data_IF_345717845401
#
_entry.id   IF_345717845401
#
_cell.length_a   1.000
_cell.length_b   1.000
_cell.length_c   1.000
_cell.angle_alpha   90.00
_cell.angle_beta   90.00
_cell.angle_gamma   90.00
#
_symmetry.space_group_name_H-M   'P 1'
#
loop_
_entity.id
_entity.type
_entity.pdbx_description
1 polymer ?
#
# COMPACT_ATOMS: atom_id res chain seq x y z
N UNK A 1 -19.05 -6.18 -20.25
CA UNK A 1 -17.55 -6.06 -20.99
C UNK A 1 -16.28 -4.89 -19.98
N UNK A 2 -16.75 -3.49 -20.83
CA UNK A 2 -15.84 -2.75 -20.75
C UNK A 2 -15.58 -2.63 -19.38
N UNK A 3 -16.44 -2.47 -17.92
CA UNK A 3 -15.81 -2.28 -16.73
C UNK A 3 -15.14 -3.30 -16.21
N UNK A 4 -15.66 -4.54 -16.71
CA UNK A 4 -14.82 -5.79 -16.19
C UNK A 4 -13.42 -6.01 -16.25
N UNK A 5 -12.98 -5.69 -17.98
CA UNK A 5 -11.91 -5.01 -18.65
C UNK A 5 -10.93 -4.53 -17.86
N UNK A 6 -11.77 -3.11 -18.00
CA UNK A 6 -11.03 -1.76 -16.78
C UNK A 6 -10.49 -2.31 -15.90
N UNK A 7 -11.63 -3.35 -15.14
CA UNK A 7 -10.87 -3.74 -13.50
C UNK A 7 -9.36 -4.60 -13.32
N UNK A 8 -10.32 -5.39 -14.46
CA UNK A 8 -8.93 -6.32 -14.61
C UNK A 8 -7.48 -6.16 -14.89
N UNK A 9 -7.84 -4.72 -15.72
CA UNK A 9 -6.66 -4.24 -16.63
C UNK A 9 -5.61 -3.59 -14.84
N UNK A 10 -6.46 -2.84 -14.58
CA UNK A 10 -6.75 -2.41 -12.80
C UNK A 10 -5.57 -3.21 -12.22
N UNK A 11 -6.30 -4.28 -12.02
CA UNK A 11 -5.87 -5.50 -11.13
C UNK A 11 -4.84 -6.33 -11.73
N UNK A 12 -4.29 -5.80 -13.17
CA UNK A 12 -2.46 -6.72 -13.30
C UNK A 12 -1.29 -5.30 -13.05
N UNK A 13 -1.91 -4.18 -12.91
CA UNK A 13 -1.29 -3.12 -12.41
C UNK A 13 -0.85 -3.28 -11.22
N UNK A 14 -2.25 -3.58 -10.08
CA UNK A 14 -1.93 -3.44 -8.92
C UNK A 14 -0.91 -4.73 -8.30
N UNK A 15 -1.82 -5.71 -9.06
CA UNK A 15 -0.63 -7.16 -8.47
C UNK A 15 0.75 -6.79 -8.63
N UNK A 16 1.15 -6.70 -9.87
CA UNK A 16 2.53 -6.26 -10.16
C UNK A 16 3.19 -5.36 -9.12
N UNK A 17 2.68 -4.25 -8.77
CA UNK A 17 3.47 -3.46 -7.68
C UNK A 17 3.46 -3.86 -6.25
N UNK A 18 2.19 -4.34 -6.19
CA UNK A 18 2.19 -5.24 -4.81
C UNK A 18 3.14 -6.43 -4.53
N UNK A 19 3.20 -7.46 -5.87
CA UNK A 19 4.44 -8.40 -6.15
C UNK A 19 6.04 -7.54 -5.44
N UNK A 20 6.39 -6.76 -6.12
CA UNK A 20 7.60 -5.48 -6.07
C UNK A 20 8.00 -5.26 -4.73
N UNK A 21 6.30 -4.67 -4.07
CA UNK A 21 6.66 -4.02 -2.65
C UNK A 21 6.90 -5.32 -1.83
N UNK A 22 6.41 -6.37 -1.43
CA UNK A 22 6.37 -7.29 -0.70
C UNK A 22 8.19 -8.04 -0.51
N UNK A 23 8.74 -8.14 -2.27
CA UNK A 23 10.51 -8.34 -1.90
C UNK A 23 10.79 -7.34 -1.89
N UNK A 24 10.66 -5.81 -1.47
CA UNK A 24 11.67 -4.87 -1.35
C UNK A 24 11.60 -4.80 -0.03
N UNK A 25 10.57 -4.99 0.61
CA UNK A 25 9.83 -4.93 2.40
C UNK A 25 10.58 -6.06 2.88
N UNK A 26 10.83 -7.41 2.49
CA UNK A 26 11.55 -8.30 2.85
C UNK A 26 13.03 -8.50 2.51
N UNK A 27 12.98 -7.28 1.57
CA UNK A 27 14.87 -7.48 1.15
C UNK A 27 15.62 -6.39 2.03
N UNK A 28 14.93 -5.31 2.04
CA UNK A 28 15.57 -3.59 2.16
C UNK A 28 15.12 -3.33 3.52
N UNK A 29 13.37 -3.81 4.26
CA UNK A 29 13.20 -3.12 5.17
C UNK A 29 13.87 -3.56 6.22
N UNK A 30 14.81 -2.64 7.14
CA UNK A 30 15.04 -2.72 8.18
C UNK A 30 14.38 -2.69 9.56
N UNK A 31 14.19 -4.23 10.25
CA UNK A 31 13.74 -4.75 11.16
C UNK A 31 12.47 -5.67 11.11
N UNK A 32 12.13 -6.60 11.92
CA UNK A 32 10.72 -7.60 11.97
C UNK A 32 9.50 -7.09 11.27
N UNK A 33 9.52 -5.49 11.58
CA UNK A 33 8.11 -4.66 11.42
C UNK A 33 8.06 -4.48 10.06
N UNK A 34 9.12 -4.28 8.83
CA UNK A 34 9.42 -4.58 7.84
C UNK A 34 8.71 -5.42 6.96
N UNK A 35 8.98 -6.92 7.82
CA UNK A 35 9.08 -8.30 7.46
C UNK A 35 7.22 -8.62 7.37
N UNK A 36 6.81 -7.95 8.56
CA UNK A 36 5.42 -8.13 8.88
C UNK A 36 4.84 -7.33 7.98
N UNK A 37 4.79 -6.28 7.44
CA UNK A 37 3.95 -5.60 6.18
C UNK A 37 4.41 -6.21 4.96
N UNK A 38 5.50 -7.46 4.86
CA UNK A 38 5.93 -7.72 3.92
C UNK A 38 4.89 -9.22 3.51
N UNK A 39 4.84 -9.92 5.19
CA UNK A 39 3.63 -10.66 4.78
C UNK A 39 2.21 -10.69 4.43
N UNK A 40 1.89 -9.50 5.20
CA UNK A 40 0.87 -8.96 4.49
C UNK A 40 0.31 -8.36 3.45
N UNK A 41 1.55 -7.62 2.68
CA UNK A 41 1.20 -7.89 1.03
C UNK A 41 1.06 -8.89 0.47
N UNK A 42 2.31 -10.23 0.91
CA UNK A 42 2.31 -10.94 -0.03
C UNK A 42 -0.02 -12.09 0.36
N UNK A 43 0.16 -11.55 1.53
CA UNK A 43 -1.35 -11.93 1.35
C UNK A 43 -2.27 -11.21 0.61
N UNK A 44 -2.59 -10.30 0.57
CA UNK A 44 -3.03 -9.46 -0.09
C UNK A 44 -2.76 -9.62 -1.52
N UNK A 45 -1.45 -9.89 -2.08
CA UNK A 45 -1.28 -10.55 -3.45
C UNK A 45 -1.99 -11.66 -3.97
N UNK A 46 -2.20 -12.46 -2.73
CA UNK A 46 -2.95 -13.77 -3.16
C UNK A 46 -4.35 -14.27 -3.13
N UNK A 47 -5.22 -12.80 -2.43
CA UNK A 47 -6.36 -12.43 -2.28
C UNK A 47 -6.94 -11.79 -4.31
N UNK A 48 -5.39 -11.12 -4.51
CA UNK A 48 -5.85 -10.55 -5.67
C UNK A 48 -5.52 -11.15 -7.25
N UNK A 49 -5.45 -12.01 -6.60
CA UNK A 49 -4.55 -13.07 -7.60
C UNK A 49 -5.75 -13.90 -7.99
N UNK A 50 -6.53 -14.46 -7.13
CA UNK A 50 -7.80 -14.83 -6.78
C UNK A 50 -8.67 -14.12 -7.58
N UNK A 51 -9.40 -13.06 -7.65
CA UNK A 51 -10.03 -12.02 -7.85
C UNK A 51 -9.66 -12.17 -9.56
N UNK A 52 -8.22 -11.71 -10.44
CA UNK A 52 -8.13 -11.92 -11.32
C UNK A 52 -8.35 -12.41 -11.79
N UNK A 53 -8.25 -13.88 -11.15
CA UNK A 53 -9.11 -15.06 -12.12
C UNK A 53 -9.65 -15.23 -12.16
N UNK A 54 -11.00 -15.01 -11.01
CA UNK A 54 -12.71 -15.03 -10.89
C UNK A 54 -13.10 -13.88 -12.08
N UNK A 55 -12.53 -12.93 -12.46
CA UNK A 55 -12.67 -11.82 -13.67
C UNK A 55 -12.31 -12.67 -14.83
N UNK A 56 -11.32 -13.02 -14.87
CA UNK A 56 -10.66 -13.50 -16.24
C UNK A 56 -11.59 -14.83 -16.87
N UNK A 57 -11.88 -15.85 -15.97
CA UNK A 57 -12.65 -17.00 -16.40
C UNK A 57 -14.11 -16.34 -16.73
N UNK A 58 -15.01 -15.43 -16.04
CA UNK A 58 -15.66 -14.58 -16.38
C UNK A 58 -15.69 -13.71 -18.03
N UNK A 59 -14.74 -12.82 -18.27
CA UNK A 59 -14.46 -12.67 -19.47
C UNK A 59 -14.21 -13.56 -20.49
N UNK A 60 -13.66 -14.97 -20.57
CA UNK A 60 -13.57 -16.00 -21.43
C UNK A 60 -14.74 -16.49 -21.78
N UNK A 61 -15.52 -16.79 -20.42
CA UNK A 61 -16.94 -17.31 -20.44
C UNK A 61 -18.22 -16.31 -21.53
N UNK A 62 -17.81 -14.92 -21.41
CA UNK A 62 -18.76 -14.12 -22.22
C UNK A 62 -18.01 -14.16 -23.19
N UNK A 63 -17.37 -14.32 -23.97
CA UNK A 63 -16.43 -14.50 -25.23
C UNK A 63 -17.28 -16.23 -25.79
N UNK A 64 -17.20 -16.70 -25.39
CA UNK A 64 -17.52 -18.08 -25.93
C UNK A 64 -19.18 -18.49 -25.93
N UNK A 65 -19.91 -17.71 -24.76
CA UNK A 65 -21.05 -18.46 -24.68
C UNK A 65 -22.26 -16.86 -24.95
N UNK A 66 -21.33 -15.85 -24.96
CA UNK A 66 -22.29 -14.94 -24.89
C UNK A 66 -23.11 -14.24 -23.89
N UNK A 67 -22.77 -15.03 -22.49
CA UNK A 67 -23.58 -15.24 -21.22
C UNK A 67 -23.35 -13.50 -20.39
N UNK A 68 -24.78 -13.24 -20.11
CA UNK A 68 -24.69 -12.40 -19.48
C UNK A 68 -23.53 -12.16 -18.36
N UNK A 69 -23.30 -11.57 -17.40
CA UNK A 69 -22.17 -11.47 -16.02
C UNK A 69 -23.16 -11.52 -14.84
N UNK A 70 -22.91 -12.16 -13.86
CA UNK A 70 -24.37 -11.64 -12.33
C UNK A 70 -24.07 -9.98 -12.41
N UNK A 71 -24.17 -9.45 -12.10
CA UNK A 71 -23.85 -7.91 -11.86
C UNK A 71 -23.65 -7.82 -10.08
N UNK A 72 -23.88 -8.92 -9.28
CA UNK A 72 -23.44 -9.21 -7.96
C UNK A 72 -22.19 -9.60 -8.22
N UNK A 73 -21.89 -10.62 -8.92
CA UNK A 73 -20.20 -11.27 -9.10
C UNK A 73 -19.12 -10.18 -9.25
N UNK A 74 -19.68 -8.98 -10.48
CA UNK A 74 -18.95 -7.93 -10.60
C UNK A 74 -18.66 -7.09 -9.57
N UNK A 75 -19.70 -6.44 -8.42
CA UNK A 75 -19.89 -5.73 -7.49
C UNK A 75 -19.04 -6.32 -6.40
N UNK A 76 -19.19 -7.51 -6.19
CA UNK A 76 -18.14 -7.87 -5.07
C UNK A 76 -17.17 -7.90 -5.31
N UNK A 77 -16.58 -8.62 -6.35
CA UNK A 77 -15.06 -8.88 -6.61
C UNK A 77 -14.58 -7.28 -6.69
N UNK A 78 -15.20 -6.24 -7.73
CA UNK A 78 -15.02 -4.73 -7.32
C UNK A 78 -15.12 -4.14 -5.97
N UNK A 79 -15.61 -4.06 -5.07
CA UNK A 79 -15.75 -4.09 -3.53
C UNK A 79 -14.45 -4.65 -2.80
N UNK A 80 -14.05 -5.85 -2.87
CA UNK A 80 -13.15 -6.27 -2.42
C UNK A 80 -11.29 -5.67 -3.40
N UNK A 81 -11.40 -5.30 -4.25
CA UNK A 81 -10.44 -5.02 -5.40
C UNK A 81 -10.47 -3.31 -4.31
N UNK A 82 -11.28 -2.22 -4.18
CA UNK A 82 -11.36 -1.55 -3.68
C UNK A 82 -10.86 -1.17 -2.17
N UNK A 83 -11.70 -2.40 -1.32
CA UNK A 83 -10.98 -2.77 -0.03
C UNK A 83 -9.67 -2.36 -0.14
N UNK A 84 -8.59 -3.55 -0.66
CA UNK A 84 -6.84 -3.32 -0.77
C UNK A 84 -6.69 -1.95 -0.80
N UNK A 85 -6.81 -0.94 -2.00
CA UNK A 85 -6.95 0.29 -2.20
C UNK A 85 -6.49 1.14 -0.64
N UNK A 86 -8.27 0.93 -0.60
CA UNK A 86 -8.74 1.85 0.91
C UNK A 86 -7.85 1.61 2.05
N UNK A 87 -7.06 0.13 2.06
CA UNK A 87 -6.15 0.11 3.72
C UNK A 87 -4.89 0.57 2.94
N UNK A 88 -4.37 0.46 1.59
CA UNK A 88 -3.14 1.09 1.43
C UNK A 88 -3.08 2.59 1.10
N UNK A 89 -4.67 3.31 1.52
CA UNK A 89 -4.54 4.88 1.05
C UNK A 89 -4.64 4.97 2.89
N UNK A 90 -5.18 4.12 3.71
CA UNK A 90 -4.81 4.53 5.02
C UNK A 90 -3.55 4.75 5.94
N UNK A 91 -2.80 3.64 5.62
CA UNK A 91 -1.39 3.60 5.50
C UNK A 91 -0.43 4.33 4.95
N UNK A 92 -0.65 5.07 3.53
CA UNK A 92 -0.16 6.18 3.26
C UNK A 92 -0.22 7.19 3.38
N UNK A 93 -1.67 7.82 4.02
CA UNK A 93 -1.93 9.45 4.56
C UNK A 93 -1.58 9.23 5.48
N UNK A 94 -1.41 8.19 6.73
CA UNK A 94 -0.75 8.63 8.00
C UNK A 94 0.54 8.54 7.79
N UNK A 95 1.43 8.05 7.03
CA UNK A 95 2.59 8.27 6.64
C UNK A 95 2.84 9.99 6.00
N UNK A 96 2.03 10.19 5.30
CA UNK A 96 2.34 11.63 4.67
C UNK A 96 2.11 12.81 6.04
N UNK A 97 0.78 12.47 6.72
CA UNK A 97 0.48 13.57 7.87
C UNK A 97 2.10 13.51 8.63
N UNK A 98 2.73 12.22 9.11
CA UNK A 98 3.87 12.38 10.06
C UNK A 98 4.57 13.17 9.04
N UNK A 99 5.54 12.62 8.00
CA UNK A 99 6.32 13.38 7.21
C UNK A 99 6.09 13.90 5.95
N UNK A 100 5.93 14.98 5.06
CA UNK A 100 6.05 15.32 3.87
C UNK A 100 7.37 15.08 3.29
N UNK A 101 7.51 13.98 2.47
CA UNK A 101 8.97 13.75 1.86
C UNK A 101 8.53 13.36 0.48
N UNK A 102 9.59 12.98 -0.27
CA UNK A 102 9.16 12.39 -1.59
C UNK A 102 8.59 10.93 -1.49
N UNK A 103 9.01 10.06 -0.50
CA UNK A 103 8.09 8.39 -0.75
C UNK A 103 6.58 8.90 0.31
N UNK A 104 6.44 9.04 0.64
CA UNK A 104 5.17 9.37 1.81
C UNK A 104 4.59 10.00 0.48
N UNK A 105 4.49 11.04 -0.32
CA UNK A 105 4.00 12.11 -1.42
C UNK A 105 3.58 10.90 -2.04
N UNK A 106 4.73 10.88 -2.37
CA UNK A 106 4.49 9.34 -4.06
C UNK A 106 3.53 8.50 -3.92
N UNK A 107 3.69 7.95 -2.87
CA UNK A 107 2.82 6.85 -2.00
C UNK A 107 1.24 7.44 -2.28
N UNK A 108 1.00 8.16 -1.41
CA UNK A 108 -0.21 9.29 -1.50
C UNK A 108 -0.50 9.16 -2.78
N UNK A 109 0.08 9.89 -3.60
CA UNK A 109 -0.69 10.33 -4.59
C UNK A 109 -0.98 9.20 -5.82
N UNK A 110 -0.24 7.75 -5.48
CA UNK A 110 -0.42 6.73 -6.56
C UNK A 110 -1.46 6.14 -5.97
N UNK A 111 -1.90 5.94 -4.81
CA UNK A 111 -2.75 5.41 -3.93
C UNK A 111 -4.22 6.44 -4.20
N UNK A 112 -4.66 7.33 -4.39
CA UNK A 112 -5.51 8.50 -4.71
C UNK A 112 -5.77 8.62 -6.52
N UNK A 113 -4.43 8.45 -6.80
CA UNK A 113 -5.54 7.99 -8.27
C UNK A 113 -5.52 7.00 -8.90
N UNK A 114 -5.26 5.81 -8.21
CA UNK A 114 -5.72 4.55 -8.04
C UNK A 114 -7.34 4.41 -7.54
N UNK A 115 -7.31 5.25 -6.54
CA UNK A 115 -8.81 5.72 -5.99
C UNK A 115 -9.51 5.82 -6.98
N UNK A 116 -9.07 6.67 -7.48
CA UNK A 116 -9.89 7.84 -8.80
C UNK A 116 -10.34 7.16 -9.73
N UNK A 117 -9.08 5.97 -10.06
CA UNK A 117 -9.19 5.41 -11.51
C UNK A 117 -10.75 4.28 -10.81
N UNK A 118 -10.62 3.20 -9.83
CA UNK A 118 -11.75 2.71 -9.64
C UNK A 118 -12.72 3.10 -9.22
N UNK A 119 -12.89 4.32 -8.96
CA UNK A 119 -14.62 5.16 -8.88
C UNK A 119 -14.56 5.46 -10.23
N UNK A 120 -13.73 5.69 -11.02
CA UNK A 120 -14.25 6.05 -12.58
C UNK A 120 -14.96 4.78 -13.40
N UNK A 121 -14.17 3.88 -12.74
CA UNK A 121 -14.41 2.23 -13.28
C UNK A 121 -16.22 1.42 -12.66
N UNK A 122 -16.14 1.57 -11.52
CA UNK A 122 -17.37 1.84 -10.33
C UNK A 122 -18.90 2.59 -11.22
N UNK A 123 -18.43 3.73 -11.34
CA UNK A 123 -19.37 4.63 -11.87
C UNK A 123 -19.67 4.28 -13.30
N UNK A 124 -18.88 3.74 -14.32
CA UNK A 124 -19.29 2.86 -15.43
C UNK A 124 -20.36 1.80 -15.40
N UNK A 125 -19.75 1.41 -14.07
CA UNK A 125 -20.94 0.14 -13.70
C UNK A 125 -21.98 0.42 -13.08
N UNK A 126 -22.28 1.61 -12.59
CA UNK A 126 -23.47 1.42 -11.65
C UNK A 126 -23.02 1.25 -10.27
N UNK A 127 -22.22 1.76 -10.31
CA UNK A 127 -21.68 0.94 -8.58
C UNK A 127 -21.37 1.77 -7.57
N UNK A 128 -21.67 2.23 -6.81
CA UNK A 128 -22.01 3.32 -5.34
C UNK A 128 -20.60 2.98 -4.86
N UNK A 129 -19.82 3.93 -4.85
CA UNK A 129 -18.26 4.06 -4.14
C UNK A 129 -18.40 4.98 -3.58
N UNK A 130 -19.31 5.71 -2.58
CA UNK A 130 -19.55 6.33 -1.71
C UNK A 130 -19.32 5.36 -0.05
N UNK A 131 -19.97 4.04 -0.34
CA UNK A 131 -19.76 3.07 0.77
C UNK A 131 -18.33 2.95 0.72
N UNK A 132 -17.76 2.62 2.28
CA UNK A 132 -16.48 2.26 2.52
C UNK A 132 -16.69 0.59 2.37
N UNK A 133 -15.67 0.02 1.55
CA UNK A 133 -15.78 -1.93 1.41
C UNK A 133 -15.75 -2.54 2.98
N UNK A 134 -16.52 -3.75 2.75
CA UNK A 134 -16.19 -4.44 3.98
C UNK A 134 -15.37 -5.21 3.68
N UNK A 135 -14.35 -5.91 4.79
CA UNK A 135 -13.95 -7.24 4.57
C UNK A 135 -14.86 -8.58 4.63
N UNK A 136 -14.24 -9.78 3.77
CA UNK A 136 -15.70 -10.74 3.88
C UNK A 136 -14.51 -11.86 4.56
N UNK A 137 -13.23 -11.65 4.07
CA UNK A 137 -12.47 -12.78 4.66
C UNK A 137 -11.45 -12.53 5.74
N UNK A 138 -11.10 -13.80 6.30
CA UNK A 138 -10.48 -13.39 7.46
C UNK A 138 -8.99 -12.57 7.41
N UNK A 139 -8.42 -12.76 6.04
CA UNK A 139 -6.88 -12.02 5.54
C UNK A 139 -7.13 -10.99 5.20
N UNK A 140 -8.43 -10.19 4.90
CA UNK A 140 -8.98 -8.67 4.59
C UNK A 140 -9.41 -8.28 6.19
N UNK A 141 -10.08 -8.72 6.94
CA UNK A 141 -10.08 -8.44 8.56
C UNK A 141 -9.00 -8.10 8.92
N UNK A 142 -8.06 -8.89 9.17
CA UNK A 142 -6.72 -9.02 9.73
C UNK A 142 -5.91 -7.89 8.92
N UNK A 143 -6.01 -7.67 7.26
CA UNK A 143 -5.17 -6.15 7.13
C UNK A 143 -5.44 -5.00 7.30
N UNK A 144 -7.48 -5.16 7.25
CA UNK A 144 -8.18 -3.95 8.13
C UNK A 144 -7.66 -3.50 9.46
N UNK A 145 -7.33 -4.21 10.23
CA UNK A 145 -6.43 -4.33 11.52
C UNK A 145 -5.01 -3.70 10.93
N UNK A 146 -4.31 -4.49 10.90
CA UNK A 146 -2.74 -3.88 10.78
C UNK A 146 -3.04 -2.70 10.19
N UNK A 147 -3.51 -2.40 9.16
CA UNK A 147 -3.57 -1.10 8.50
C UNK A 147 -3.77 -0.11 9.58
N UNK A 148 -5.51 -0.45 10.37
CA UNK A 148 -5.43 0.81 11.65
C UNK A 148 -4.87 0.91 12.84
N UNK A 149 -4.04 -0.35 12.97
CA UNK A 149 -2.79 -0.37 13.89
C UNK A 149 -1.51 0.33 13.14
N UNK A 150 -1.48 0.61 11.97
CA UNK A 150 -0.12 0.80 11.49
C UNK A 150 -0.31 2.95 11.40
N UNK A 151 -1.05 2.75 11.51
CA UNK A 151 -2.17 4.46 10.82
C UNK A 151 -2.32 4.91 12.52
N UNK A 152 -2.80 4.60 13.30
CA UNK A 152 -2.82 5.23 14.76
C UNK A 152 -1.65 4.60 15.61
N UNK A 153 -0.62 4.10 15.02
CA UNK A 153 0.49 4.10 15.61
C UNK A 153 1.64 5.44 15.39
N UNK A 154 1.25 5.61 13.58
CA UNK A 154 1.98 6.82 13.54
C UNK A 154 1.33 8.01 14.08
N UNK A 155 0.16 7.89 13.94
CA UNK A 155 -0.73 9.37 14.52
C UNK A 155 -0.53 9.51 15.43
N UNK A 156 -0.15 8.52 16.30
CA UNK A 156 -0.11 8.58 18.02
C UNK A 156 1.99 8.97 18.25
N UNK A 157 2.54 8.53 17.45
CA UNK A 157 4.02 9.17 17.59
C UNK A 157 3.60 10.79 17.36
N UNK A 158 3.20 11.02 16.06
CA UNK A 158 3.01 12.51 15.73
C UNK A 158 2.32 13.41 16.75
N UNK A 159 1.10 12.99 17.39
CA UNK A 159 0.63 13.91 19.20
C UNK A 159 1.55 13.74 19.71
N UNK A 160 2.09 12.77 20.21
CA UNK A 160 3.39 13.02 21.32
C UNK A 160 4.39 13.43 21.07
N UNK A 161 4.88 13.37 20.16
CA UNK A 161 6.09 14.37 19.37
C UNK A 161 5.72 15.73 19.52
N UNK A 162 4.46 16.15 19.46
CA UNK A 162 3.91 17.70 19.33
C UNK A 162 3.81 17.86 20.85
N UNK A 163 3.17 16.99 21.48
CA UNK A 163 2.86 17.24 23.07
C UNK A 163 4.18 17.51 23.82
N UNK A 164 5.25 16.82 23.59
CA UNK A 164 6.29 16.52 23.66
C UNK A 164 7.75 16.85 22.97
N UNK A 165 8.10 17.92 22.58
CA UNK A 165 8.79 18.05 21.16
C UNK A 165 10.74 17.58 21.58
N UNK A 166 10.62 17.51 23.30
CA UNK A 166 12.25 17.50 23.80
C UNK A 166 12.10 15.59 23.92
N UNK A 167 11.05 14.64 23.80
CA UNK A 167 10.79 13.67 23.70
C UNK A 167 12.18 12.92 23.29
N UNK A 168 12.52 11.51 24.25
CA UNK A 168 13.77 11.10 23.63
C UNK A 168 13.01 9.35 22.66
N UNK A 169 13.67 10.07 21.41
CA UNK A 169 12.71 9.19 20.47
C UNK A 169 13.44 7.62 20.23
N UNK A 170 12.73 6.72 20.02
CA UNK A 170 13.43 5.08 19.74
C UNK A 170 14.70 5.48 19.03
N UNK A 171 15.27 4.75 19.49
CA UNK A 171 16.88 4.71 19.10
C UNK A 171 17.03 3.72 17.08
N UNK A 172 15.83 3.18 17.05
CA UNK A 172 15.88 2.39 15.39
C UNK A 172 14.95 3.57 14.79
N UNK A 173 14.69 4.29 15.08
CA UNK A 173 14.37 5.33 14.25
C UNK A 173 15.65 6.47 13.99
N UNK A 174 16.29 6.70 12.44
CA UNK A 174 17.27 7.04 11.81
C UNK A 174 17.21 8.61 12.80
N UNK A 175 18.72 8.66 12.63
CA UNK A 175 18.95 10.31 13.41
C UNK A 175 18.25 11.28 12.34
N UNK A 176 18.40 11.16 11.15
CA UNK A 176 17.98 12.41 10.00
C UNK A 176 16.68 12.51 10.41
N UNK A 177 15.85 11.43 10.51
CA UNK A 177 14.23 10.98 10.64
C UNK A 177 14.06 11.88 12.24
N UNK A 178 14.74 11.60 13.20
CA UNK A 178 14.43 12.26 14.44
C UNK A 178 14.31 14.03 14.18
N UNK A 179 15.22 14.06 13.48
CA UNK A 179 15.49 16.04 13.53
C UNK A 179 14.06 16.50 12.68
N UNK A 180 13.53 15.77 11.73
CA UNK A 180 11.92 15.89 10.87
C UNK A 180 10.84 15.82 11.85
N UNK A 181 10.92 15.12 12.59
CA UNK A 181 10.11 14.74 13.51
C UNK A 181 10.09 15.63 14.42
N UNK A 182 11.35 16.03 15.13
CA UNK A 182 11.33 17.02 16.28
C UNK A 182 10.94 18.35 15.42
N UNK A 183 11.33 18.92 14.07
CA UNK A 183 11.26 19.67 13.33
C UNK A 183 9.15 20.24 13.49
N UNK A 184 9.04 18.93 13.07
CA UNK A 184 7.75 19.43 12.59
C UNK A 184 6.26 19.24 13.38
N UNK A 185 7.12 18.87 15.15
CA UNK A 185 6.16 18.81 16.20
C UNK A 185 6.08 20.79 16.51
N UNK A 186 6.98 21.49 15.88
CA UNK A 186 6.88 22.70 15.74
C UNK A 186 6.59 23.56 14.92
N UNK A 187 6.24 23.05 13.58
CA UNK A 187 5.48 23.38 12.75
C UNK A 187 4.79 22.75 11.81
N UNK A 188 4.83 21.81 11.05
CA UNK A 188 3.68 20.56 10.60
C UNK A 188 2.44 20.16 11.77
N UNK A 189 2.82 20.09 12.87
CA UNK A 189 2.02 19.30 13.75
C UNK A 189 1.14 20.47 14.42
N UNK A 190 1.53 21.86 14.31
CA UNK A 190 0.80 22.89 14.44
C UNK A 190 -0.38 23.47 13.37
N UNK A 191 0.34 23.12 11.98
CA UNK A 191 -0.87 23.17 11.18
C UNK A 191 -2.26 22.81 11.25
N UNK A 192 -3.60 23.40 11.58
CA UNK A 192 -4.87 22.72 11.26
C UNK A 192 -5.37 21.66 10.63
N UNK A 193 -4.68 21.96 9.23
CA UNK A 193 -4.80 20.67 8.02
C UNK A 193 -4.21 19.64 8.25
N UNK A 194 -3.40 19.52 8.90
CA UNK A 194 -2.67 18.39 9.08
C UNK A 194 -2.92 18.08 10.99
N UNK A 195 -2.89 18.94 11.96
CA UNK A 195 -3.18 18.22 13.27
C UNK A 195 -4.79 18.05 13.02
N UNK A 196 -5.86 18.63 12.48
CA UNK A 196 -7.32 17.81 12.75
C UNK A 196 -7.66 16.34 12.27
N UNK A 197 -6.65 16.37 11.19
CA UNK A 197 -6.88 14.88 10.43
C UNK A 197 -6.04 14.03 11.19
N UNK A 198 -4.94 13.91 12.07
CA UNK A 198 -4.10 13.05 12.97
C UNK A 198 -4.89 13.04 14.49
N UNK A 199 -5.88 14.26 15.15
CA UNK A 199 -6.83 14.22 15.67
C UNK A 199 -7.65 12.98 15.63
N UNK A 200 -8.91 13.63 14.31
CA UNK A 200 -9.69 12.86 13.82
C UNK A 200 -9.15 11.04 13.86
N UNK A 201 -8.28 10.83 12.89
CA UNK A 201 -7.87 9.68 12.73
C UNK A 201 -7.35 8.53 13.74
N UNK A 202 -6.37 9.15 14.74
CA UNK A 202 -5.65 8.90 15.55
C UNK A 202 -6.99 8.50 16.34
N UNK A 203 -8.04 9.07 16.97
CA UNK A 203 -9.63 8.83 17.45
C UNK A 203 -9.84 7.56 17.06
N UNK A 204 -10.23 7.72 15.34
CA UNK A 204 -11.35 6.56 14.68
C UNK A 204 -10.35 5.28 15.17
N UNK A 205 -9.24 5.62 14.64
CA UNK A 205 -8.85 3.89 15.08
C UNK A 205 -8.14 3.50 16.54
N UNK A 206 -8.08 4.68 17.35
CA UNK A 206 -8.05 3.77 18.69
C UNK A 206 -9.44 2.93 19.08
N UNK A 207 -10.49 4.18 18.81
CA UNK A 207 -11.72 3.60 18.52
C UNK A 207 -12.02 2.03 18.06
N UNK A 208 -11.58 2.00 16.93
CA UNK A 208 -11.76 0.63 16.23
C UNK A 208 -10.91 -0.49 16.90
N UNK A 209 -9.63 -0.14 17.26
CA UNK A 209 -8.74 -1.32 17.77
C UNK A 209 -9.10 -1.67 19.25
N UNK A 210 -9.66 -1.33 19.66
CA UNK A 210 -10.24 -1.32 20.91
C UNK A 210 -11.60 -2.31 21.16
N UNK A 211 -12.52 -1.62 19.79
CA UNK A 211 -13.51 -3.25 19.63
C UNK A 211 -12.65 -4.26 18.79
N UNK A 212 -11.95 -4.23 18.12
CA UNK A 212 -11.45 -5.11 17.32
C UNK A 212 -11.18 -6.81 18.08
N UNK A 213 -11.50 -7.97 17.99
CA UNK A 213 -11.05 -9.47 19.02
C UNK A 213 -9.59 -9.64 18.32
N UNK A 214 -9.60 -9.16 17.18
CA UNK A 214 -7.66 -9.19 16.42
C UNK A 214 -6.76 -9.10 17.20
N UNK A 215 -5.59 -9.46 16.69
CA UNK A 215 -4.61 -9.38 17.47
C UNK A 215 -3.42 -8.48 16.41
N UNK A 216 -2.27 -7.93 16.15
CA UNK A 216 -1.39 -7.54 15.25
C UNK A 216 -0.47 -9.19 15.38
N UNK A 217 -0.89 -9.22 13.70
CA UNK A 217 0.25 -10.51 12.79
C UNK A 217 1.08 -10.75 13.49
N UNK A 218 2.05 -11.60 13.51
CA UNK A 218 3.55 -11.97 13.73
C UNK A 218 4.42 -12.88 13.15
N UNK A 219 3.19 -12.95 11.52
CA UNK A 219 3.94 -13.61 10.97
C UNK A 219 4.94 -12.71 10.23
N UNK A 220 6.37 -12.98 10.38
CA UNK A 220 7.52 -12.56 9.74
C UNK A 220 7.70 -13.18 7.94
N UNK A 221 7.80 -12.32 6.90
CA UNK A 221 8.13 -12.62 6.24
C UNK A 221 9.66 -12.63 5.60
N UNK A 222 10.51 -14.48 5.11
CA UNK A 222 12.08 -13.83 5.06
C UNK A 222 11.99 -13.56 3.81
N UNK A 223 13.56 -13.24 3.22
CA UNK A 223 14.11 -12.58 2.40
C UNK A 223 14.00 -14.00 1.25
N UNK A 224 14.69 -15.08 1.67
CA UNK A 224 14.57 -16.03 0.88
C UNK A 224 13.06 -16.49 0.48
N UNK A 225 12.06 -16.60 1.32
CA UNK A 225 10.72 -17.08 1.33
C UNK A 225 10.11 -16.28 0.19
N UNK A 226 10.49 -14.72 0.29
CA UNK A 226 9.90 -13.55 -0.55
C UNK A 226 10.37 -13.73 -1.97
N UNK A 227 11.74 -14.34 -2.02
CA UNK A 227 12.30 -14.59 -3.58
C UNK A 227 11.56 -15.68 -4.22
N UNK A 228 10.99 -16.41 -3.47
CA UNK A 228 10.39 -18.10 -4.36
C UNK A 228 9.32 -17.88 -4.15
N UNK A 229 8.71 -16.70 -3.43
CA UNK A 229 7.02 -16.64 -3.65
C UNK A 229 6.92 -16.06 -4.86
N UNK A 230 7.84 -14.88 -4.81
CA UNK A 230 7.76 -13.96 -5.95
C UNK A 230 7.66 -14.83 -7.36
N UNK A 231 8.56 -15.62 -7.66
CA UNK A 231 8.65 -16.07 -8.56
C UNK A 231 7.27 -17.05 -8.97
N UNK A 232 6.58 -17.74 -8.07
CA UNK A 232 5.14 -18.26 -8.21
C UNK A 232 4.26 -17.43 -8.28
N UNK A 233 3.99 -16.22 -7.73
CA UNK A 233 3.18 -15.21 -8.11
C UNK A 233 3.39 -14.24 -9.41
N UNK A 234 4.24 -14.42 -9.76
CA UNK A 234 4.46 -13.92 -11.26
C UNK A 234 4.23 -15.09 -12.31
N UNK A 235 4.77 -16.00 -12.69
CA UNK A 235 3.77 -17.23 -13.46
C UNK A 235 2.92 -17.00 -13.26
N UNK A 236 1.85 -17.15 -11.87
CA UNK A 236 0.48 -16.69 -12.09
C UNK A 236 0.18 -15.50 -12.97
N UNK A 237 0.55 -14.53 -12.36
CA UNK A 237 0.63 -13.10 -12.86
C UNK A 237 0.59 -12.97 -14.55
N UNK A 238 1.70 -13.54 -14.81
CA UNK A 238 1.94 -13.59 -16.33
C UNK A 238 1.13 -14.86 -16.99
N UNK A 239 0.77 -15.84 -16.17
CA UNK A 239 -0.29 -16.53 -16.82
C UNK A 239 -2.04 -15.88 -17.32
N UNK A 240 -2.26 -15.01 -16.49
CA UNK A 240 -3.20 -14.21 -16.52
C UNK A 240 -3.27 -13.01 -17.18
N UNK A 241 -2.29 -12.60 -17.59
CA UNK A 241 -1.75 -11.48 -18.18
C UNK A 241 -1.76 -11.79 -19.82
N UNK A 242 -1.21 -12.98 -19.60
CA UNK A 242 -1.52 -13.90 -21.48
C UNK A 242 -2.63 -14.37 -21.75
N UNK A 243 -3.35 -14.91 -21.00
CA UNK A 243 -4.81 -15.26 -21.06
C UNK A 243 -5.57 -13.92 -21.20
N UNK A 244 -5.58 -12.65 -20.75
CA UNK A 244 -6.21 -11.74 -21.16
C UNK A 244 -5.67 -11.20 -22.95
N UNK A 245 -4.64 -10.80 -23.41
CA UNK A 245 -4.25 -10.84 -24.16
C UNK A 245 -5.14 -11.47 -25.58
N UNK A 246 -5.58 -12.62 -25.28
CA UNK A 246 -6.16 -13.50 -26.50
C UNK A 246 -7.65 -12.60 -26.43
N UNK A 247 -8.01 -12.03 -25.21
CA UNK A 247 -9.52 -11.20 -24.91
C UNK A 247 -9.54 -9.87 -25.48
N UNK A 248 -8.55 -8.92 -25.30
CA UNK A 248 -8.20 -7.55 -25.49
C UNK A 248 -6.63 -7.50 -26.22
N UNK A 249 -6.59 -7.64 -27.30
CA UNK A 249 -5.03 -8.07 -28.24
C UNK A 249 -4.63 -6.15 -28.44
N UNK A 250 -5.56 -5.08 -28.15
CA UNK A 250 -5.48 -4.07 -28.20
C UNK A 250 -5.32 -2.99 -27.02
N UNK A 251 -5.40 -3.61 -25.47
CA UNK A 251 -5.28 -3.43 -24.55
C UNK A 251 -3.78 -2.25 -24.45
N UNK A 252 -4.09 -1.15 -23.79
CA UNK A 252 -3.08 0.24 -23.83
C UNK A 252 -1.81 -0.54 -23.32
N UNK A 253 -2.18 -2.12 -22.03
CA UNK A 253 -1.14 -2.78 -20.92
C UNK A 253 -0.26 -3.26 -22.17
N UNK A 254 -0.82 -4.17 -23.53
CA UNK A 254 0.62 -4.27 -24.17
C UNK A 254 1.71 -3.50 -25.20
N UNK A 255 1.20 -1.83 -24.42
CA UNK A 255 1.60 -1.35 -25.24
C UNK A 255 3.10 -1.08 -25.19
N UNK A 256 4.12 -0.90 -26.32
CA UNK A 256 5.48 -0.73 -25.48
C UNK A 256 6.01 0.57 -25.22
N UNK A 257 4.59 1.20 -25.09
CA UNK A 257 4.70 3.01 -24.48
C UNK A 257 3.87 3.15 -23.16
N UNK A 258 3.22 1.50 -22.58
CA UNK A 258 2.83 1.35 -21.36
C UNK A 258 3.53 1.62 -20.49
N UNK A 259 4.07 2.40 -19.31
CA UNK A 259 4.84 2.66 -18.11
C UNK A 259 4.27 2.17 -17.42
N UNK A 260 4.62 0.91 -16.30
CA UNK A 260 4.28 0.13 -15.20
C UNK A 260 4.98 0.78 -14.00
N UNK A 261 4.03 1.02 -13.08
CA UNK A 261 4.35 1.68 -11.83
C UNK A 261 5.63 1.67 -10.99
N UNK A 262 6.77 1.96 -10.60
CA UNK A 262 7.51 1.44 -9.90
C UNK A 262 7.55 1.57 -8.61
N UNK A 263 7.75 0.56 -7.70
CA UNK A 263 7.73 0.73 -6.22
C UNK A 263 9.23 1.39 -5.76
N UNK A 264 8.71 2.67 -5.16
CA UNK A 264 9.46 3.49 -4.15
C UNK A 264 10.23 2.70 -3.72
N UNK A 265 11.59 2.93 -4.31
CA UNK A 265 12.89 1.59 -3.41
C UNK A 265 13.59 2.71 -2.93
N UNK A 266 14.74 2.34 -1.75
CA UNK A 266 15.81 3.11 -1.30
C UNK A 266 16.74 2.60 -2.18
N UNK A 267 17.60 4.10 -2.84
CA UNK A 267 18.41 3.95 -3.45
C UNK A 267 19.78 3.11 -3.29
N UNK A 268 20.03 1.97 -3.80
CA UNK A 268 21.45 1.49 -3.51
C UNK A 268 23.00 2.43 -3.57
N UNK A 269 23.49 2.57 -3.09
CA UNK A 269 24.57 3.92 -3.66
C UNK A 269 25.16 3.37 -5.37
N UNK A 270 25.03 4.44 -5.94
CA UNK A 270 25.44 4.24 -7.10
C UNK A 270 26.99 4.67 -7.15
N UNK A 271 27.89 3.45 -7.17
CA UNK A 271 28.94 4.08 -8.28
C UNK A 271 29.40 4.91 -9.10
N UNK A 272 29.85 5.81 -8.46
CA UNK A 272 29.99 7.51 -9.59
C UNK A 272 30.81 6.80 -10.99
N UNK A 273 30.27 7.00 -11.91
CA UNK A 273 30.66 7.15 -13.55
C UNK A 273 30.28 8.20 -14.44
N UNK A 274 30.79 9.53 -14.42
CA UNK A 274 30.99 10.86 -14.79
C UNK A 274 30.49 10.73 -16.61
N UNK A 275 29.90 11.28 -16.64
CA UNK A 275 29.84 11.82 -18.13
C UNK A 275 28.45 12.45 -18.63
N UNK A 276 28.83 13.66 -19.01
CA UNK A 276 28.05 14.58 -19.96
C UNK A 276 27.76 14.72 -21.13
N UNK A 277 26.21 14.80 -21.73
CA UNK A 277 25.76 15.47 -22.91
C UNK A 277 24.52 15.57 -22.90
N UNK A 278 23.71 17.12 -23.38
CA UNK A 278 22.83 17.11 -23.18
C UNK A 278 22.56 17.38 -25.02
N UNK A 279 21.13 17.39 -24.85
CA UNK A 279 20.22 18.35 -25.58
C UNK A 279 18.63 17.49 -25.87
N UNK A 280 17.85 17.58 -25.64
CA UNK A 280 16.60 18.04 -26.36
C UNK A 280 15.44 16.92 -26.22
N UNK A 281 14.76 16.68 -25.46
CA UNK A 281 13.25 16.61 -26.59
C UNK A 281 12.56 17.25 -25.26
N UNK A 282 11.03 17.83 -25.27
CA UNK A 282 10.43 18.12 -24.67
C UNK A 282 8.89 17.23 -24.97
N UNK A 283 8.29 17.74 -23.31
CA UNK A 283 7.00 17.26 -23.17
C UNK A 283 6.36 16.00 -23.10
N UNK A 284 6.55 14.87 -22.32
CA UNK A 284 5.38 14.56 -21.35
C UNK A 284 6.26 14.06 -19.96
N UNK A 285 5.29 14.95 -18.77
CA UNK A 285 5.92 14.74 -17.78
C UNK A 285 6.13 13.43 -16.75
N UNK A 286 7.34 12.82 -16.61
CA UNK A 286 8.68 13.86 -15.73
C UNK A 286 9.65 12.97 -15.70
N UNK A 287 10.79 12.53 -15.60
CA UNK A 287 12.46 11.81 -15.46
C UNK A 287 12.77 12.98 -14.28
N UNK A 288 12.30 12.58 -13.12
CA UNK A 288 13.33 13.05 -11.83
C UNK A 288 14.03 11.53 -11.12
N UNK A 289 15.36 12.04 -11.68
CA UNK A 289 16.26 11.24 -10.73
C UNK A 289 16.63 12.47 -10.19
N UNK A 290 16.34 12.13 -8.75
CA UNK A 290 17.03 12.79 -7.55
C UNK A 290 16.62 12.03 -6.40
N UNK A 291 17.94 11.89 -5.71
CA UNK A 291 17.75 11.80 -4.13
C UNK A 291 17.24 10.91 -3.48
N UNK A 292 17.63 10.19 -2.39
CA UNK A 292 17.50 8.77 -2.03
C UNK A 292 17.20 9.65 -0.41
N UNK A 293 16.09 8.41 0.22
CA UNK A 293 15.87 8.12 2.15
C UNK A 293 14.37 8.16 2.20
N UNK A 294 14.03 7.47 2.78
CA UNK A 294 13.07 7.13 3.95
C UNK A 294 11.93 6.00 3.71
N UNK A 295 12.35 4.84 3.72
CA UNK A 295 11.24 3.95 3.50
C UNK A 295 11.60 3.25 5.53
N UNK A 296 12.31 4.18 6.50
CA UNK A 296 12.89 3.86 7.62
C UNK A 296 12.39 4.43 9.21
N UNK A 297 10.81 5.26 8.85
CA UNK A 297 10.16 5.61 9.81
C UNK A 297 9.35 5.13 10.79
N UNK A 298 8.61 4.62 10.49
CA UNK A 298 7.80 3.99 10.87
C UNK A 298 7.31 2.52 11.63
N UNK A 299 8.62 1.39 11.22
CA UNK A 299 8.20 0.47 11.36
C UNK A 299 9.27 -0.16 12.58
N UNK A 300 10.23 0.41 13.40
CA UNK A 300 10.91 0.29 14.21
C UNK A 300 9.92 0.58 15.57
N UNK A 301 9.25 1.61 15.68
CA UNK A 301 8.18 2.11 17.13
C UNK A 301 7.19 0.83 17.17
N UNK A 302 7.14 0.10 16.38
CA UNK A 302 6.09 -0.73 16.70
C UNK A 302 6.72 -1.90 17.69
N UNK A 303 8.05 -2.80 16.84
CA UNK A 303 8.67 -3.28 18.16
C UNK A 303 9.29 -3.29 19.68
N UNK A 304 9.31 -1.70 19.87
CA UNK A 304 9.31 -1.07 21.01
C UNK A 304 8.00 -1.43 21.96
N UNK A 305 6.48 -0.87 21.24
CA UNK A 305 5.71 -1.07 21.90
C UNK A 305 5.15 -2.34 22.22
N UNK A 306 5.37 -3.25 21.53
CA UNK A 306 5.89 -4.77 21.70
C UNK A 306 6.51 -5.27 23.30
N UNK A 307 8.12 -4.41 23.18
CA UNK A 307 8.68 -4.68 24.54
C UNK A 307 8.07 -3.91 25.91
N UNK A 308 7.57 -2.81 25.70
CA UNK A 308 7.29 -2.51 26.87
C UNK A 308 5.62 -2.96 27.21
N UNK A 309 4.66 -3.06 26.43
CA UNK A 309 3.62 -3.92 26.58
C UNK A 309 3.75 -5.54 27.01
N UNK A 310 5.23 -5.89 26.63
CA UNK A 310 5.51 -7.74 27.22
C UNK A 310 6.18 -7.37 28.41
N UNK A 311 6.89 -5.91 28.99
CA UNK A 311 7.32 -5.22 30.45
C UNK A 311 6.20 -5.23 31.38
N UNK A 312 4.96 -5.24 30.87
CA UNK A 312 3.63 -4.84 32.14
C UNK A 312 3.09 -5.78 32.41
N UNK A 313 3.28 -7.24 32.99
CA UNK A 313 2.46 -8.44 33.57
C UNK A 313 1.92 -7.88 35.05
N UNK A 314 1.75 -6.56 35.22
CA UNK A 314 1.54 -6.32 36.54
C UNK A 314 0.20 -5.19 36.68
N UNK A 315 -1.06 -5.59 36.55
CA UNK A 315 -2.17 -4.59 37.36
C UNK A 315 -3.39 -6.05 36.52
N UNK A 316 -3.15 -7.02 36.92
CA UNK A 316 -4.67 -7.77 37.42
C UNK A 316 -5.09 -7.53 38.89
N UNK A 317 -5.57 -6.76 39.36
CA UNK A 317 -6.26 -6.99 40.70
C UNK A 317 -7.99 -6.55 40.27
#
# INVERSE_FOLDING_TARGET
MKSQKELFEFLCELIDIQIEKYVALAKFGVGPDARLNAKLVFDEVNELLGFAEQLIESLESQQQDKSIVDPKQFITLFNQVKFFIEQEHVRAYAGWLLAENNIHSEVKERVEKQLTQLKQIGQSAGVDNSIPSIPITDVQKQCEYDSSAIAFYILDLAKKIKDDPKMELPRNIPPHAQIILKKNAQTRYCMEEIRQPIEELHKKYDDFLHQSELQKSSNVFSKEDAKLHQTTHRTKWENLFKRYKDIEPSSQLFSPEHEWYKVALPATKKESESNYSSRNLRLFGGIVATGAIAIYMLLSYFTQLDNENVLNPALKF
#
